data_IF_476687424248
#
_entry.id   IF_476687424248
#
_cell.length_a   1.000
_cell.length_b   1.000
_cell.length_c   1.000
_cell.angle_alpha   90.00
_cell.angle_beta   90.00
_cell.angle_gamma   90.00
#
_symmetry.space_group_name_H-M   'P 1'
#
loop_
_entity.id
_entity.type
_entity.pdbx_description
1 polymer ?
#
# COMPACT_ATOMS: atom_id res chain seq x y z
N UNK A 1 15.29 15.73 52.32
CA UNK A 1 14.84 14.84 51.02
C UNK A 1 13.43 14.80 50.14
N UNK A 2 13.14 15.79 49.01
CA UNK A 2 12.04 16.35 48.33
C UNK A 2 11.04 15.51 47.67
N UNK A 3 10.33 15.16 48.16
CA UNK A 3 9.17 14.32 47.21
C UNK A 3 8.78 14.94 45.71
N UNK A 4 8.90 14.39 44.92
CA UNK A 4 8.54 14.48 43.59
C UNK A 4 7.28 14.03 43.61
N UNK A 5 5.92 14.71 43.00
CA UNK A 5 5.04 13.58 42.92
C UNK A 5 4.85 13.17 41.14
N UNK A 6 4.49 12.50 40.57
CA UNK A 6 4.77 11.52 39.65
C UNK A 6 3.32 12.32 38.92
N UNK A 7 3.33 13.41 38.12
CA UNK A 7 2.50 13.45 37.42
C UNK A 7 1.54 12.60 36.51
N UNK A 8 0.18 11.93 36.27
CA UNK A 8 -0.63 11.07 35.73
C UNK A 8 -0.38 11.13 34.38
N UNK A 9 -0.09 10.45 33.49
CA UNK A 9 -0.57 10.28 31.97
C UNK A 9 -1.79 10.29 31.89
N UNK A 10 -2.21 11.70 31.22
CA UNK A 10 -3.79 11.09 30.88
C UNK A 10 -3.78 10.54 29.82
N UNK A 11 -5.01 9.42 30.25
CA UNK A 11 -5.47 8.08 29.57
C UNK A 11 -6.31 9.10 28.05
N UNK A 12 -5.20 9.39 27.24
CA UNK A 12 -5.84 9.68 25.57
C UNK A 12 -6.88 8.82 25.38
N UNK A 13 -7.84 9.04 25.39
CA UNK A 13 -9.09 7.65 24.73
C UNK A 13 -9.08 8.45 23.36
N UNK A 14 -9.04 7.49 22.16
CA UNK A 14 -8.58 7.94 20.85
C UNK A 14 -10.16 8.17 20.72
N UNK A 15 -10.53 9.95 20.46
CA UNK A 15 -12.19 9.73 19.96
C UNK A 15 -12.00 9.22 18.03
N UNK A 16 -12.64 8.59 17.97
CA UNK A 16 -13.04 8.40 16.66
C UNK A 16 -13.64 9.29 15.89
N UNK A 17 -12.65 10.03 15.14
CA UNK A 17 -12.70 10.50 14.19
C UNK A 17 -13.19 10.06 12.86
N UNK A 18 -14.77 10.31 13.13
CA UNK A 18 -15.69 9.91 11.73
C UNK A 18 -15.81 10.59 10.42
N UNK A 19 -14.87 11.97 10.53
CA UNK A 19 -14.82 12.37 9.28
C UNK A 19 -13.35 11.84 8.61
N UNK A 20 -13.99 10.88 7.59
CA UNK A 20 -13.11 10.73 6.42
C UNK A 20 -12.44 12.08 5.76
N UNK A 21 -11.03 12.21 5.80
CA UNK A 21 -10.81 13.22 5.04
C UNK A 21 -10.48 13.50 3.54
N UNK A 22 -10.99 14.60 2.59
CA UNK A 22 -10.64 14.48 1.54
C UNK A 22 -10.05 13.72 0.68
N UNK A 23 -9.00 13.67 1.16
CA UNK A 23 -8.02 12.28 0.62
C UNK A 23 -8.15 10.84 0.23
N UNK A 24 -8.52 10.45 1.52
CA UNK A 24 -9.01 9.70 2.20
C UNK A 24 -10.29 8.90 1.30
N UNK A 25 -11.35 9.84 0.94
CA UNK A 25 -12.40 9.27 0.41
C UNK A 25 -11.94 9.21 -1.43
N UNK A 26 -11.40 10.08 -1.39
CA UNK A 26 -10.61 9.64 -3.10
C UNK A 26 -10.07 8.25 -3.32
N UNK A 27 -8.88 8.47 -1.69
CA UNK A 27 -8.41 7.16 -2.24
C UNK A 27 -9.40 5.79 -2.04
N UNK A 28 -10.26 5.15 -1.17
CA UNK A 28 -11.26 4.55 -1.56
C UNK A 28 -11.84 4.77 -2.55
N UNK A 29 -12.15 5.44 -3.57
CA UNK A 29 -12.77 5.55 -4.56
C UNK A 29 -12.23 4.90 -5.58
N UNK A 30 -10.54 5.02 -5.77
CA UNK A 30 -9.39 5.03 -6.52
C UNK A 30 -9.59 3.46 -6.29
N UNK A 31 -9.39 3.17 -5.01
CA UNK A 31 -9.60 1.66 -4.81
C UNK A 31 -10.71 0.46 -4.78
N UNK A 32 -11.75 1.32 -5.15
CA UNK A 32 -13.14 0.76 -5.64
C UNK A 32 -13.61 0.64 -7.31
N UNK A 33 -12.60 2.04 -8.06
CA UNK A 33 -13.25 1.38 -9.49
C UNK A 33 -11.39 0.76 -10.19
N UNK A 34 -10.49 0.70 -9.96
CA UNK A 34 -9.40 1.04 -10.37
C UNK A 34 -8.78 -0.76 -9.57
N UNK A 35 -7.69 -1.43 -10.28
CA UNK A 35 -7.44 -2.57 -10.24
C UNK A 35 -5.32 -1.99 -9.43
N UNK A 36 -4.93 -2.47 -8.99
CA UNK A 36 -3.66 -2.12 -8.64
C UNK A 36 -2.52 -2.33 -10.09
N UNK A 37 -2.84 -2.69 -11.05
CA UNK A 37 -2.15 -3.13 -12.21
C UNK A 37 -2.81 -1.65 -12.54
N UNK A 38 -4.09 -1.55 -12.84
CA UNK A 38 -4.43 0.14 -13.76
C UNK A 38 -3.45 0.92 -12.87
N UNK A 39 -3.22 1.35 -11.57
CA UNK A 39 -3.07 2.29 -10.53
C UNK A 39 -1.79 2.44 -11.06
N UNK A 40 -0.75 1.63 -10.93
CA UNK A 40 0.27 1.21 -11.58
C UNK A 40 0.80 2.02 -13.04
N UNK A 41 0.23 1.47 -14.08
CA UNK A 41 -0.14 2.08 -14.96
C UNK A 41 -0.25 3.25 -15.32
N UNK A 42 -1.38 4.11 -14.38
CA UNK A 42 -1.51 5.11 -14.63
C UNK A 42 -0.40 6.02 -13.67
N UNK A 43 0.34 5.71 -12.70
CA UNK A 43 1.24 6.75 -12.06
C UNK A 43 2.36 6.55 -13.07
N UNK A 44 2.81 5.61 -13.93
CA UNK A 44 3.59 5.33 -15.01
C UNK A 44 3.79 6.49 -15.96
N UNK A 45 2.31 6.14 -16.81
CA UNK A 45 1.49 7.28 -17.81
C UNK A 45 1.95 9.14 -17.31
N UNK A 46 1.71 9.47 -15.69
CA UNK A 46 1.64 10.26 -15.60
C UNK A 46 3.85 11.15 -15.71
N UNK A 47 4.70 9.63 -15.33
CA UNK A 47 5.99 9.78 -15.32
C UNK A 47 6.46 10.05 -16.55
N UNK A 48 5.90 9.33 -17.79
CA UNK A 48 6.54 9.53 -18.79
C UNK A 48 5.92 11.02 -19.36
N UNK A 49 4.96 11.66 -19.28
CA UNK A 49 4.21 13.06 -19.23
C UNK A 49 5.24 13.55 -19.18
N UNK A 50 5.26 13.71 -17.99
CA UNK A 50 6.95 14.82 -17.39
C UNK A 50 7.94 14.64 -17.63
N UNK A 51 8.60 12.74 -17.83
CA UNK A 51 9.67 13.27 -18.63
C UNK A 51 9.50 13.67 -20.22
N UNK A 52 8.27 13.41 -20.95
CA UNK A 52 8.67 13.96 -22.11
C UNK A 52 8.36 15.81 -21.88
N UNK A 53 7.87 16.37 -21.05
CA UNK A 53 8.08 17.88 -20.82
C UNK A 53 9.39 18.26 -20.41
N UNK A 54 10.56 17.18 -19.64
CA UNK A 54 11.68 17.37 -18.72
C UNK A 54 12.66 17.39 -20.05
N UNK A 55 12.03 16.73 -21.18
CA UNK A 55 13.03 16.21 -22.73
C UNK A 55 12.91 17.78 -23.17
N UNK A 56 11.80 17.86 -23.31
CA UNK A 56 11.45 19.19 -24.58
C UNK A 56 12.04 20.73 -23.94
N UNK A 57 12.00 20.43 -22.48
CA UNK A 57 11.81 21.43 -21.79
C UNK A 57 10.85 22.95 -22.06
N UNK A 58 9.60 22.27 -21.70
CA UNK A 58 8.40 22.69 -22.06
C UNK A 58 8.23 23.04 -20.37
N UNK A 59 7.75 24.29 -19.54
CA UNK A 59 7.43 24.40 -18.61
C UNK A 59 5.84 25.30 -18.36
N UNK A 60 5.47 25.22 -19.48
CA UNK A 60 3.70 25.77 -19.94
C UNK A 60 3.24 25.54 -18.34
N UNK A 61 2.34 25.84 -17.93
CA UNK A 61 1.56 25.68 -17.05
C UNK A 61 1.94 24.24 -15.65
N UNK A 62 3.05 24.72 -15.26
CA UNK A 62 4.17 24.31 -14.83
C UNK A 62 3.90 25.07 -13.42
N UNK A 63 4.18 24.88 -12.17
CA UNK A 63 4.05 25.57 -11.17
C UNK A 63 5.68 25.57 -10.57
N UNK A 64 6.62 26.86 -10.18
CA UNK A 64 7.57 27.02 -9.91
C UNK A 64 8.41 25.96 -9.42
N UNK A 65 9.65 25.89 -9.37
CA UNK A 65 10.82 24.48 -9.10
C UNK A 65 10.39 24.75 -7.80
N UNK A 66 9.97 23.84 -6.80
CA UNK A 66 10.44 23.85 -5.48
C UNK A 66 11.51 23.83 -4.93
N UNK A 67 12.74 24.18 -5.83
CA UNK A 67 13.89 24.42 -5.09
C UNK A 67 14.16 22.99 -4.36
N UNK A 68 14.02 22.39 -3.43
CA UNK A 68 14.28 21.43 -2.93
C UNK A 68 15.39 20.22 -3.37
N UNK A 69 15.23 20.22 -4.94
CA UNK A 69 15.61 18.72 -5.40
C UNK A 69 16.63 19.12 -6.16
N UNK A 70 17.48 20.13 -6.29
CA UNK A 70 18.79 20.53 -7.26
C UNK A 70 20.08 19.61 -6.60
N UNK A 71 20.17 18.59 -5.94
CA UNK A 71 20.79 17.39 -5.72
C UNK A 71 20.38 16.06 -5.94
N UNK A 72 20.91 15.49 -6.57
CA UNK A 72 21.33 14.05 -6.86
C UNK A 72 20.13 13.25 -7.86
N UNK A 73 20.17 12.56 -8.85
CA UNK A 73 20.05 11.61 -9.67
C UNK A 73 19.59 10.50 -9.64
N UNK A 74 19.19 9.26 -10.55
CA UNK A 74 19.21 8.15 -10.33
C UNK A 74 17.96 7.83 -9.49
N UNK A 75 16.95 8.25 -9.05
CA UNK A 75 15.41 7.99 -8.52
C UNK A 75 13.55 8.70 -8.86
N UNK A 76 14.20 9.59 -9.99
CA UNK A 76 13.00 10.16 -10.66
C UNK A 76 12.80 11.19 -9.86
N UNK A 77 12.91 12.18 -8.55
CA UNK A 77 12.73 13.05 -8.30
C UNK A 77 12.38 14.21 -9.03
N UNK A 78 13.37 14.19 -10.30
CA UNK A 78 13.12 15.23 -11.32
C UNK A 78 11.92 15.35 -11.97
N UNK A 79 10.99 14.54 -12.14
CA UNK A 79 10.17 14.44 -12.54
C UNK A 79 8.70 14.49 -12.34
N UNK A 80 8.73 15.16 -10.85
CA UNK A 80 7.50 15.55 -9.91
C UNK A 80 7.77 17.37 -10.08
N UNK A 81 8.79 18.17 -10.86
CA UNK A 81 8.92 18.99 -11.02
C UNK A 81 8.22 19.86 -12.43
N UNK A 82 8.05 18.62 -13.35
CA UNK A 82 7.72 18.51 -14.42
C UNK A 82 5.90 18.14 -14.63
N UNK A 83 5.37 17.85 -13.20
CA UNK A 83 4.20 17.21 -13.37
C UNK A 83 3.48 18.95 -13.28
N UNK A 84 2.16 19.47 -13.63
CA UNK A 84 1.52 20.40 -12.81
C UNK A 84 0.83 19.84 -11.67
N UNK A 85 0.10 21.18 -10.99
CA UNK A 85 -0.16 20.64 -9.70
C UNK A 85 -1.57 19.49 -9.89
N UNK A 86 -2.19 19.74 -10.54
CA UNK A 86 -3.19 18.73 -10.64
C UNK A 86 -2.75 16.71 -10.64
N UNK A 87 -1.82 16.95 -11.92
CA UNK A 87 -0.79 15.49 -12.00
C UNK A 87 -0.05 15.13 -10.82
N UNK A 88 0.47 16.22 -9.46
CA UNK A 88 0.72 15.87 -8.62
C UNK A 88 -0.20 15.35 -7.84
N UNK A 89 -0.95 15.84 -7.40
CA UNK A 89 -2.34 16.00 -6.63
C UNK A 89 -2.41 14.42 -7.10
N UNK A 90 -2.69 13.63 -8.34
CA UNK A 90 -3.85 12.51 -8.74
C UNK A 90 -2.24 11.45 -8.44
N UNK A 91 -1.10 11.54 -8.94
CA UNK A 91 0.11 11.01 -8.62
C UNK A 91 0.00 10.50 -7.26
N UNK A 92 -0.03 11.65 -6.04
CA UNK A 92 -0.23 11.12 -4.53
C UNK A 92 -1.47 10.58 -4.31
N UNK A 93 -2.06 10.88 -4.84
CA UNK A 93 -3.75 9.71 -4.28
C UNK A 93 -3.62 8.43 -5.07
N UNK A 94 -3.60 8.22 -6.22
CA UNK A 94 -2.85 6.95 -6.78
C UNK A 94 -1.44 6.14 -6.14
N UNK A 95 -0.64 7.01 -5.14
CA UNK A 95 0.12 6.17 -4.00
C UNK A 95 -0.06 5.95 -2.89
N UNK A 96 -1.31 6.71 -2.65
CA UNK A 96 -1.84 6.57 -1.49
C UNK A 96 -2.97 5.32 -1.67
N UNK A 97 -3.59 4.80 -2.98
CA UNK A 97 -4.51 4.07 -2.96
C UNK A 97 -3.82 2.38 -2.75
N UNK A 98 -2.62 2.75 -3.90
CA UNK A 98 -1.83 1.35 -3.74
C UNK A 98 -1.60 0.66 -2.82
N UNK A 99 -1.43 -0.70 -2.44
CA UNK A 99 -1.62 -1.53 -0.86
C UNK A 99 -0.38 -1.15 -0.32
N UNK A 100 -0.43 -0.90 1.09
CA UNK A 100 0.78 -0.70 1.89
C UNK A 100 1.34 -1.85 2.29
N UNK A 101 3.00 -1.69 2.36
CA UNK A 101 3.84 -2.60 2.81
C UNK A 101 3.26 -3.82 3.31
N UNK A 102 2.85 -3.47 5.12
CA UNK A 102 2.02 -3.76 5.82
C UNK A 102 0.56 -4.94 5.38
N UNK A 103 -0.19 -4.18 4.69
CA UNK A 103 -1.30 -5.12 4.00
C UNK A 103 -0.80 -6.25 2.87
N UNK A 104 0.04 -6.07 2.35
CA UNK A 104 1.25 -7.01 1.74
C UNK A 104 1.80 -8.19 2.74
N UNK A 105 2.16 -7.73 3.46
CA UNK A 105 2.70 -8.89 4.58
C UNK A 105 1.47 -9.50 5.13
N UNK A 106 0.50 -9.10 5.43
CA UNK A 106 -0.76 -9.41 5.69
C UNK A 106 -1.75 -10.59 4.83
N UNK A 107 -1.48 -10.07 3.89
CA UNK A 107 -1.87 -10.78 2.79
C UNK A 107 -1.04 -11.99 2.12
N UNK A 108 -0.04 -11.81 2.54
CA UNK A 108 1.50 -13.09 2.32
C UNK A 108 1.06 -13.73 3.67
N UNK A 109 0.92 -13.12 4.53
CA UNK A 109 0.84 -14.29 5.87
C UNK A 109 -0.13 -15.20 5.45
N UNK A 110 -1.50 -14.90 5.24
CA UNK A 110 -2.95 -15.14 4.86
C UNK A 110 -2.75 -16.72 4.09
N UNK A 111 -2.20 -15.79 2.60
CA UNK A 111 -1.81 -17.37 2.22
C UNK A 111 -0.71 -18.52 2.18
N UNK A 112 0.31 -18.18 3.42
CA UNK A 112 0.95 -19.32 3.47
C UNK A 112 0.24 -20.11 4.88
N UNK A 113 -0.70 -19.16 5.91
CA UNK A 113 -1.69 -20.18 6.70
C UNK A 113 -2.63 -21.08 6.12
N UNK A 114 -3.03 -20.91 4.89
CA UNK A 114 -3.88 -21.33 3.86
C UNK A 114 -3.42 -22.68 3.68
N UNK A 115 -2.14 -22.32 2.84
CA UNK A 115 -1.40 -23.52 2.65
C UNK A 115 -1.60 -24.53 3.32
N UNK A 116 -0.84 -24.06 4.90
CA UNK A 116 -0.78 -24.76 6.44
C UNK A 116 -1.50 -25.44 6.14
N UNK A 117 -2.95 -25.14 6.51
CA UNK A 117 -3.98 -25.57 6.86
C UNK A 117 -4.45 -26.57 6.33
N UNK A 118 -4.07 -26.02 4.58
CA UNK A 118 -4.25 -27.43 3.47
C UNK A 118 -3.84 -28.47 3.30
N UNK A 119 -2.57 -27.92 3.98
CA UNK A 119 -1.60 -29.59 3.97
C UNK A 119 -2.06 -30.30 5.40
N UNK A 120 -2.05 -29.64 6.45
CA UNK A 120 -2.77 -30.28 7.51
C UNK A 120 -3.54 -31.44 6.86
N UNK A 121 -4.96 -30.71 6.47
CA UNK A 121 -6.01 -31.44 6.03
C UNK A 121 -6.24 -32.61 5.24
N UNK A 122 -4.90 -32.53 4.12
CA UNK A 122 -4.22 -33.69 3.23
C UNK A 122 -4.07 -34.76 4.21
N UNK A 123 -2.64 -34.38 5.07
CA UNK A 123 -2.22 -35.16 5.92
C UNK A 123 -3.11 -36.05 6.95
N UNK A 124 -4.38 -35.20 7.23
CA UNK A 124 -5.37 -35.62 7.89
C UNK A 124 -6.09 -36.94 7.23
N UNK A 125 -6.46 -36.39 6.03
CA UNK A 125 -7.15 -37.10 5.30
C UNK A 125 -6.61 -38.36 4.98
N UNK A 126 -5.22 -38.44 4.69
CA UNK A 126 -4.73 -39.78 4.49
C UNK A 126 -4.11 -40.58 5.75
N UNK A 127 -4.14 -40.28 6.34
CA UNK A 127 -3.98 -41.00 7.55
C UNK A 127 -5.38 -41.88 7.75
N UNK A 128 -6.63 -41.30 7.73
CA UNK A 128 -7.70 -41.49 7.61
C UNK A 128 -8.13 -42.71 6.93
N UNK A 129 -7.57 -42.69 5.31
CA UNK A 129 -7.73 -43.30 4.13
C UNK A 129 -6.83 -44.71 4.77
N UNK A 130 -5.48 -44.52 4.93
CA UNK A 130 -4.65 -45.48 5.65
C UNK A 130 -5.14 -46.42 6.45
N UNK A 131 -5.99 -45.79 7.86
CA UNK A 131 -6.60 -46.61 8.71
C UNK A 131 -7.55 -47.23 8.62
N UNK A 132 -8.33 -46.83 7.44
CA UNK A 132 -9.45 -47.63 6.87
C UNK A 132 -9.45 -48.73 6.19
N UNK A 133 -7.98 -48.80 5.33
CA UNK A 133 -7.58 -49.57 4.58
C UNK A 133 -7.03 -51.00 5.23
N UNK A 134 -6.47 -50.17 6.15
CA UNK A 134 -6.10 -51.49 7.07
C UNK A 134 -6.67 -52.64 8.29
N UNK A 135 -7.91 -51.56 9.02
CA UNK A 135 -9.30 -52.17 9.32
C UNK A 135 -10.28 -53.01 8.44
N UNK A 136 -9.91 -52.66 7.04
CA UNK A 136 -10.49 -53.76 6.20
C UNK A 136 -9.61 -54.88 5.73
N UNK A 137 -8.48 -55.13 5.93
CA UNK A 137 -7.37 -56.49 5.52
C UNK A 137 -8.11 -57.11 6.64
N UNK A 138 -7.97 -56.94 8.12
CA UNK A 138 -8.52 -57.56 9.54
C UNK A 138 -9.67 -58.08 9.47
N UNK A 139 -10.56 -58.37 8.43
CA UNK A 139 -11.82 -58.74 8.59
C UNK A 139 -11.83 -59.80 7.40
#
# INVERSE_FOLDING_TARGET
MKYIPTTSVLEVKPQPSTAVTSDEAHVQEIRSSLSVDAITAERHSLTEISKARYETGDRAGLAEPSGHYMAGDSAGCTVLDWMTAAERLRFHLLGLALPSFGEERLAARSRIQERIAARKRNALTRNLSSSREQAAEIC
#
